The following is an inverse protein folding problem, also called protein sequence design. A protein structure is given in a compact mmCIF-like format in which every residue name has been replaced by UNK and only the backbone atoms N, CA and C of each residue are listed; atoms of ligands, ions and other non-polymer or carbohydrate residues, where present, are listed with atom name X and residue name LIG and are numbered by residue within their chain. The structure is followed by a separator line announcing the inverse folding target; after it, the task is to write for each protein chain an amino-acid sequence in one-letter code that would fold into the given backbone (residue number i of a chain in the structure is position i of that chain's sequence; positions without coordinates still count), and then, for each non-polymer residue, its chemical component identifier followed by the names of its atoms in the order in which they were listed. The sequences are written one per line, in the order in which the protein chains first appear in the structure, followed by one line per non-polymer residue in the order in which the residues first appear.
data_IF_147651344302
#
_entry.id   IF_147651344302
#
_cell.length_a   1.000
_cell.length_b   1.000
_cell.length_c   1.000
_cell.angle_alpha   90.00
_cell.angle_beta   90.00
_cell.angle_gamma   90.00
#
_symmetry.space_group_name_H-M   'P 1'
#
loop_
_entity.id
_entity.type
_entity.pdbx_description
1 polymer ?
#
# COMPACT_ATOMS: atom_id res chain seq x y z
N UNK A 1 -11.25 2.34 -27.95
CA UNK A 1 -11.20 3.73 -27.77
C UNK A 1 -10.11 4.23 -28.61
N UNK A 2 -9.54 5.35 -29.00
CA UNK A 2 -8.47 5.74 -30.00
C UNK A 2 -7.70 7.05 -29.13
N UNK A 3 -6.91 6.77 -29.18
CA UNK A 3 -5.70 7.56 -28.55
C UNK A 3 -4.31 8.02 -29.67
N UNK A 4 -4.52 9.17 -29.66
CA UNK A 4 -2.96 9.86 -30.42
C UNK A 4 -2.01 10.60 -29.94
N UNK A 5 -1.07 9.98 -29.97
CA UNK A 5 -0.08 10.72 -29.03
C UNK A 5 0.94 11.07 -29.78
N UNK A 6 1.13 12.65 -29.91
CA UNK A 6 2.41 13.71 -30.69
C UNK A 6 3.85 13.07 -30.46
N UNK A 7 4.52 12.78 -31.12
CA UNK A 7 6.31 12.15 -31.24
C UNK A 7 7.03 13.08 -32.17
N UNK A 8 7.82 13.61 -31.22
CA UNK A 8 8.98 14.66 -32.17
C UNK A 8 10.06 13.61 -32.24
N UNK A 9 10.74 13.94 -33.29
CA UNK A 9 11.99 13.33 -33.47
C UNK A 9 12.39 12.04 -33.56
N UNK A 10 10.87 11.19 -33.87
CA UNK A 10 11.29 9.85 -33.95
C UNK A 10 12.22 9.18 -34.68
N UNK A 11 12.91 7.83 -34.49
CA UNK A 11 13.76 7.57 -35.36
C UNK A 11 13.05 5.97 -35.96
N UNK A 12 12.73 5.77 -37.06
CA UNK A 12 12.10 4.43 -37.36
C UNK A 12 14.02 3.50 -36.98
N UNK A 13 13.08 2.09 -36.56
CA UNK A 13 14.32 0.79 -36.44
C UNK A 13 14.18 -0.18 -37.05
N UNK A 14 14.47 -1.35 -38.11
CA UNK A 14 13.98 -1.88 -38.67
C UNK A 14 14.95 -3.13 -37.89
N UNK A 15 15.04 -4.20 -38.19
CA UNK A 15 15.82 -5.23 -37.15
C UNK A 15 15.38 -6.29 -37.51
N UNK A 16 17.04 -7.46 -37.31
CA UNK A 16 17.19 -8.81 -37.85
C UNK A 16 18.37 -8.93 -36.81
N UNK A 17 18.74 -9.95 -36.64
CA UNK A 17 19.39 -10.64 -35.69
C UNK A 17 19.71 -9.77 -34.64
N UNK A 18 19.27 -8.29 -34.12
CA UNK A 18 19.08 -7.81 -32.57
C UNK A 18 17.75 -7.03 -32.42
N UNK A 19 17.45 -6.83 -31.26
CA UNK A 19 16.10 -6.31 -30.59
C UNK A 19 16.14 -5.07 -30.95
N UNK A 20 14.69 -4.37 -31.38
CA UNK A 20 14.30 -3.60 -31.93
C UNK A 20 14.37 -2.44 -30.24
N UNK A 21 14.16 -3.27 -29.40
CA UNK A 21 14.40 -2.30 -28.08
C UNK A 21 15.54 -2.09 -27.49
N UNK A 22 16.63 -2.70 -28.36
CA UNK A 22 17.74 -2.81 -27.91
C UNK A 22 18.85 -1.45 -26.72
N UNK A 23 18.31 -0.46 -27.31
CA UNK A 23 18.57 1.16 -26.69
C UNK A 23 17.82 1.62 -25.16
N UNK A 24 16.12 0.75 -25.43
CA UNK A 24 15.42 1.05 -24.38
C UNK A 24 16.51 0.06 -23.25
N UNK A 25 16.89 -1.29 -23.41
CA UNK A 25 17.11 -2.23 -22.36
C UNK A 25 18.18 -1.33 -21.48
N UNK A 26 19.24 -0.88 -23.03
CA UNK A 26 20.50 -0.35 -22.31
C UNK A 26 20.21 0.94 -21.25
N UNK A 27 18.99 1.41 -21.06
CA UNK A 27 18.70 2.72 -20.35
C UNK A 27 18.59 2.08 -18.85
N UNK A 28 17.67 1.17 -18.73
CA UNK A 28 16.98 0.16 -17.48
C UNK A 28 17.26 1.06 -16.57
N UNK A 29 19.16 0.74 -16.49
CA UNK A 29 19.77 1.40 -15.14
C UNK A 29 19.60 2.17 -15.03
N UNK A 30 19.27 3.52 -15.83
CA UNK A 30 19.18 5.08 -15.21
C UNK A 30 17.36 5.05 -15.38
N UNK A 31 16.60 4.17 -15.49
CA UNK A 31 15.49 4.25 -15.43
C UNK A 31 14.78 4.85 -13.92
N UNK A 32 14.09 5.38 -13.71
CA UNK A 32 12.91 5.52 -12.55
C UNK A 32 11.58 5.07 -12.65
N UNK A 33 11.13 4.40 -13.72
CA UNK A 33 10.26 3.14 -14.42
C UNK A 33 10.52 2.66 -15.55
N UNK A 34 10.22 0.92 -15.45
CA UNK A 34 10.01 0.46 -17.01
C UNK A 34 8.77 0.00 -17.41
N UNK A 35 8.03 0.23 -18.42
CA UNK A 35 6.62 0.03 -18.68
C UNK A 35 7.15 -1.17 -20.08
N UNK A 36 6.71 -2.52 -19.69
CA UNK A 36 6.89 -3.51 -20.92
C UNK A 36 5.09 -3.36 -21.79
N UNK A 37 4.87 -3.69 -22.26
CA UNK A 37 3.30 -3.99 -22.84
C UNK A 37 4.09 -5.13 -24.08
N UNK A 38 3.72 -6.65 -24.35
CA UNK A 38 3.80 -7.09 -25.08
C UNK A 38 3.23 -8.17 -25.21
N UNK A 39 2.64 -9.08 -26.24
CA UNK A 39 1.85 -9.88 -27.12
C UNK A 39 2.02 -11.56 -26.18
N UNK A 40 3.29 -11.39 -26.43
CA UNK A 40 4.07 -12.91 -25.54
C UNK A 40 5.39 -12.36 -24.75
N UNK A 41 5.90 -13.45 -23.91
CA UNK A 41 7.46 -13.68 -23.72
C UNK A 41 7.84 -14.65 -24.02
N UNK A 42 8.92 -14.83 -23.91
CA UNK A 42 10.34 -16.20 -24.20
C UNK A 42 9.46 -17.21 -23.68
N UNK A 43 9.51 -18.47 -24.45
CA UNK A 43 9.38 -19.52 -23.44
C UNK A 43 10.12 -20.12 -22.97
N UNK A 44 11.38 -20.27 -23.22
CA UNK A 44 12.34 -20.93 -22.41
C UNK A 44 13.81 -20.35 -22.15
N UNK A 45 13.67 -19.03 -23.27
CA UNK A 45 14.83 -18.19 -22.73
C UNK A 45 14.62 -17.20 -21.79
N UNK A 46 15.64 -16.85 -20.52
CA UNK A 46 15.20 -16.19 -19.51
C UNK A 46 16.14 -14.90 -19.48
N UNK A 47 16.60 -14.53 -20.38
CA UNK A 47 17.75 -13.46 -20.61
C UNK A 47 17.01 -11.90 -20.63
N UNK A 48 15.62 -11.74 -21.11
CA UNK A 48 14.70 -10.82 -20.96
C UNK A 48 14.07 -10.09 -19.99
N UNK A 49 14.03 -11.42 -19.13
CA UNK A 49 13.61 -11.53 -17.73
C UNK A 49 14.53 -11.08 -16.75
N UNK A 50 15.48 -12.29 -16.95
CA UNK A 50 16.82 -11.89 -16.31
C UNK A 50 17.34 -10.62 -15.81
N UNK A 51 17.45 -9.60 -17.08
CA UNK A 51 17.34 -8.15 -17.02
C UNK A 51 16.59 -7.70 -16.18
N UNK A 52 15.60 -7.64 -16.09
CA UNK A 52 14.76 -7.32 -15.04
C UNK A 52 15.07 -7.45 -13.34
N UNK A 53 15.40 -8.59 -13.40
CA UNK A 53 16.19 -8.92 -11.86
C UNK A 53 16.92 -8.32 -11.38
N UNK A 54 17.73 -7.88 -11.91
CA UNK A 54 19.19 -7.41 -11.72
C UNK A 54 18.85 -5.84 -11.61
N UNK A 55 17.41 -5.13 -11.42
CA UNK A 55 17.28 -3.81 -11.97
C UNK A 55 16.89 -3.16 -10.02
N UNK A 56 17.40 -2.04 -9.66
CA UNK A 56 17.12 -1.39 -8.17
C UNK A 56 15.78 -1.48 -8.07
N UNK A 57 15.76 -1.93 -6.50
CA UNK A 57 14.47 -2.11 -5.83
C UNK A 57 13.49 -1.01 -5.61
N UNK A 58 14.08 0.03 -6.15
CA UNK A 58 12.93 1.56 -5.84
C UNK A 58 12.70 1.83 -7.85
N UNK A 59 13.10 0.83 -8.30
CA UNK A 59 12.22 0.92 -9.85
C UNK A 59 11.26 0.53 -10.10
N UNK A 60 10.29 1.37 -10.53
CA UNK A 60 9.01 0.64 -10.62
C UNK A 60 8.91 -0.07 -12.22
N UNK A 61 8.62 -1.43 -12.27
CA UNK A 61 8.62 -2.17 -13.24
C UNK A 61 7.01 -2.90 -13.46
N UNK A 62 6.69 -2.22 -14.60
CA UNK A 62 4.96 -3.07 -14.97
C UNK A 62 5.42 -3.85 -16.35
N UNK A 63 4.59 -5.24 -16.35
CA UNK A 63 4.82 -6.17 -17.70
C UNK A 63 3.76 -6.59 -17.73
N UNK A 64 2.85 -5.97 -18.70
CA UNK A 64 2.10 -6.49 -19.15
C UNK A 64 2.12 -6.98 -20.60
N UNK A 65 0.89 -8.35 -20.39
CA UNK A 65 1.44 -9.64 -21.63
C UNK A 65 -0.16 -10.20 -21.99
N UNK A 66 -0.30 -10.77 -23.01
CA UNK A 66 -1.20 -11.82 -23.52
C UNK A 66 -0.69 -12.99 -23.23
N UNK A 67 -1.52 -14.06 -22.66
CA UNK A 67 -0.76 -15.80 -22.57
C UNK A 67 -1.39 -16.34 -23.67
N UNK A 68 -0.54 -16.69 -25.05
CA UNK A 68 -0.82 -17.09 -26.70
C UNK A 68 -1.76 -18.58 -26.30
N UNK A 69 -2.58 -18.70 -26.55
CA UNK A 69 -3.87 -19.89 -26.53
C UNK A 69 -4.30 -19.78 -25.30
N UNK A 70 -4.18 -18.90 -24.07
CA UNK A 70 -5.58 -18.52 -23.52
C UNK A 70 -6.87 -18.00 -24.30
N UNK A 71 -7.72 -18.75 -24.49
CA UNK A 71 -8.58 -18.19 -24.89
C UNK A 71 -10.09 -18.06 -24.10
N UNK A 72 -10.96 -17.14 -24.46
CA UNK A 72 -12.22 -17.45 -23.51
C UNK A 72 -13.28 -18.56 -23.28
N UNK A 73 -13.44 -19.60 -24.38
CA UNK A 73 -13.56 -20.81 -24.29
C UNK A 73 -13.02 -21.73 -25.27
N UNK A 74 -12.89 -22.77 -24.85
CA UNK A 74 -12.29 -24.29 -25.29
C UNK A 74 -12.92 -25.47 -26.07
N UNK A 75 -12.65 -25.69 -26.79
CA UNK A 75 -13.88 -26.15 -27.82
C UNK A 75 -13.36 -28.23 -27.76
N UNK A 76 -12.20 -28.35 -27.18
CA UNK A 76 -12.09 -29.44 -27.25
C UNK A 76 -10.61 -29.49 -25.57
N UNK A 77 -10.54 -31.07 -25.04
CA UNK A 77 -9.97 -30.91 -23.98
C UNK A 77 -8.28 -30.82 -24.54
N UNK A 78 -7.68 -31.36 -25.38
CA UNK A 78 -6.68 -30.51 -25.92
C UNK A 78 -6.35 -29.22 -25.84
N UNK A 79 -6.96 -28.53 -26.43
CA UNK A 79 -6.96 -27.22 -26.67
C UNK A 79 -6.73 -26.60 -25.23
N UNK A 80 -7.50 -26.94 -24.18
CA UNK A 80 -7.73 -26.71 -23.05
C UNK A 80 -6.34 -27.01 -22.20
N UNK A 81 -5.80 -28.32 -22.44
CA UNK A 81 -4.43 -28.93 -21.87
C UNK A 81 -3.44 -28.01 -22.14
N UNK A 82 -3.42 -27.83 -23.28
CA UNK A 82 -2.27 -26.66 -24.01
C UNK A 82 -2.43 -25.22 -23.63
N UNK A 83 -3.66 -24.87 -23.28
CA UNK A 83 -3.74 -23.51 -22.84
C UNK A 83 -3.19 -23.10 -21.06
N UNK A 84 -3.66 -24.46 -20.00
CA UNK A 84 -3.49 -24.72 -19.04
C UNK A 84 -1.78 -24.92 -18.66
N UNK A 85 -1.43 -25.64 -19.66
CA UNK A 85 0.24 -25.71 -19.89
C UNK A 85 0.78 -24.26 -20.18
N UNK A 86 0.33 -23.39 -20.96
CA UNK A 86 0.98 -22.12 -21.26
C UNK A 86 0.88 -21.22 -19.95
N UNK A 87 -0.36 -21.07 -19.46
CA UNK A 87 -0.96 -20.20 -18.12
C UNK A 87 -0.44 -20.47 -17.14
N UNK A 88 0.32 -22.00 -16.90
CA UNK A 88 1.40 -22.47 -15.86
C UNK A 88 2.58 -21.54 -16.02
N UNK A 89 3.12 -21.72 -17.48
CA UNK A 89 4.52 -21.35 -17.81
C UNK A 89 4.71 -19.30 -17.20
N UNK A 90 3.40 -19.07 -17.44
CA UNK A 90 3.20 -17.62 -17.74
C UNK A 90 3.07 -16.84 -16.01
N UNK A 91 2.19 -17.57 -15.27
CA UNK A 91 2.13 -17.88 -13.79
C UNK A 91 3.49 -17.90 -12.79
N UNK A 92 4.21 -18.56 -13.45
CA UNK A 92 5.30 -19.52 -12.34
C UNK A 92 6.59 -18.17 -13.27
N UNK A 93 6.67 -17.82 -14.47
CA UNK A 93 7.88 -16.77 -14.98
C UNK A 93 7.24 -15.60 -14.58
N UNK A 94 6.40 -14.65 -14.60
CA UNK A 94 6.33 -13.76 -14.12
C UNK A 94 5.47 -13.95 -12.67
N UNK A 95 6.15 -14.37 -11.71
CA UNK A 95 5.66 -13.98 -10.33
C UNK A 95 6.47 -13.31 -9.51
N UNK A 96 5.49 -12.36 -9.42
CA UNK A 96 6.41 -10.85 -8.89
C UNK A 96 7.39 -11.31 -7.97
N UNK A 97 7.39 -12.18 -6.79
CA UNK A 97 8.70 -12.92 -5.48
C UNK A 97 10.00 -13.22 -6.10
N UNK A 98 10.03 -13.03 -7.72
CA UNK A 98 10.97 -13.85 -8.46
C UNK A 98 12.10 -12.26 -9.05
N UNK A 99 11.36 -10.49 -8.86
CA UNK A 99 11.43 -9.99 -8.90
C UNK A 99 12.06 -8.67 -8.14
N UNK A 100 12.32 -7.58 -8.47
CA UNK A 100 12.75 -6.71 -7.47
C UNK A 100 11.21 -6.22 -6.54
N UNK A 101 11.02 -5.49 -5.81
CA UNK A 101 9.78 -4.96 -4.65
C UNK A 101 9.13 -4.15 -5.17
N UNK A 102 9.20 -3.55 -6.51
CA UNK A 102 8.06 -2.68 -7.14
C UNK A 102 7.97 -3.30 -9.04
N UNK A 103 7.59 -4.85 -8.84
CA UNK A 103 7.84 -5.28 -9.75
C UNK A 103 6.14 -5.79 -10.01
N UNK A 104 5.65 -5.53 -11.13
CA UNK A 104 4.19 -5.96 -11.13
C UNK A 104 3.78 -6.65 -12.30
N UNK A 105 3.23 -7.82 -12.47
CA UNK A 105 2.87 -8.25 -14.04
C UNK A 105 1.51 -8.69 -14.00
N UNK A 106 0.79 -8.62 -15.21
CA UNK A 106 -0.74 -7.91 -15.50
C UNK A 106 -0.66 -8.59 -16.86
N UNK A 107 -1.83 -9.26 -17.06
CA UNK A 107 -2.60 -10.20 -18.05
C UNK A 107 -3.54 -9.72 -18.91
N UNK A 108 -3.40 -9.59 -20.16
CA UNK A 108 -4.32 -8.43 -21.18
C UNK A 108 -4.47 -9.03 -22.30
N UNK A 109 -5.24 -10.36 -22.28
CA UNK A 109 -5.97 -11.08 -22.76
C UNK A 109 -6.40 -11.02 -24.44
N UNK A 110 -6.56 -10.05 -24.95
CA UNK A 110 -6.75 -9.24 -25.80
C UNK A 110 -5.92 -8.03 -26.51
N UNK A 111 -4.85 -7.99 -25.90
CA UNK A 111 -3.42 -7.37 -25.96
C UNK A 111 -2.60 -7.86 -27.22
N UNK A 112 -2.51 -7.06 -28.42
CA UNK A 112 -1.15 -7.13 -29.68
C UNK A 112 -0.65 -6.14 -29.86
N UNK A 113 -0.67 -5.15 -28.70
CA UNK A 113 0.54 -3.47 -28.90
C UNK A 113 2.16 -4.35 -28.21
N UNK A 114 3.04 -3.82 -28.75
CA UNK A 114 4.28 -4.04 -28.49
C UNK A 114 5.21 -2.60 -27.74
N UNK A 115 5.07 -2.51 -26.63
CA UNK A 115 5.92 -1.29 -26.54
C UNK A 115 6.90 -1.60 -24.69
N UNK A 116 8.15 -0.70 -25.22
CA UNK A 116 8.84 -1.11 -24.07
C UNK A 116 9.76 0.22 -23.96
N UNK A 117 9.36 0.48 -22.76
CA UNK A 117 9.85 2.46 -22.52
C UNK A 117 10.20 2.16 -21.25
N UNK A 118 10.95 3.37 -20.87
CA UNK A 118 11.41 3.73 -19.83
C UNK A 118 10.99 5.72 -19.47
N UNK A 119 11.36 6.12 -18.44
CA UNK A 119 10.74 7.61 -18.45
C UNK A 119 11.87 8.10 -19.05
N UNK A 120 13.09 7.72 -19.88
CA UNK A 120 13.85 8.31 -21.02
C UNK A 120 13.54 7.82 -22.25
N UNK A 121 13.29 6.81 -22.63
CA UNK A 121 13.44 6.46 -23.98
C UNK A 121 12.43 5.32 -23.94
N UNK A 122 11.72 5.04 -25.31
CA UNK A 122 10.48 4.41 -25.49
C UNK A 122 10.89 3.80 -26.79
N UNK A 123 10.46 2.56 -26.96
CA UNK A 123 10.41 1.80 -28.71
C UNK A 123 9.08 1.10 -28.20
N UNK A 124 8.35 1.79 -29.41
CA UNK A 124 6.77 0.91 -30.17
C UNK A 124 6.89 0.52 -31.56
N UNK A 125 6.31 -1.07 -31.72
CA UNK A 125 7.03 -1.37 -32.74
C UNK A 125 5.81 -3.36 -32.79
N UNK A 126 7.08 -3.95 -33.85
CA UNK A 126 6.17 -5.11 -33.70
C UNK A 126 6.84 -6.01 -32.99
N UNK A 127 8.48 -6.12 -32.46
CA UNK A 127 8.81 -7.15 -32.08
C UNK A 127 7.96 -7.07 -30.42
N UNK A 128 8.09 -8.34 -29.92
CA UNK A 128 7.77 -8.89 -28.53
C UNK A 128 8.79 -8.73 -27.75
N UNK A 129 8.49 -8.52 -26.22
CA UNK A 129 9.84 -8.74 -25.66
C UNK A 129 9.85 -10.43 -25.41
N UNK A 130 10.73 -10.89 -26.05
CA UNK A 130 10.76 -11.89 -26.66
C UNK A 130 11.84 -12.42 -27.33
N UNK A 131 13.42 -13.22 -26.86
CA UNK A 131 14.48 -13.18 -27.57
C UNK A 131 14.09 -14.04 -28.92
N UNK A 132 12.95 -14.59 -29.00
CA UNK A 132 12.61 -15.12 -30.59
C UNK A 132 12.53 -13.91 -31.83
N UNK A 133 12.27 -12.66 -31.10
CA UNK A 133 12.21 -11.47 -31.68
C UNK A 133 13.04 -10.93 -32.34
N UNK A 134 14.59 -10.96 -31.53
CA UNK A 134 16.10 -10.98 -32.38
C UNK A 134 16.07 -11.99 -33.56
N UNK A 135 15.31 -12.56 -34.07
CA UNK A 135 16.34 -13.49 -35.43
C UNK A 135 14.76 -13.11 -36.14
N UNK A 136 13.50 -12.44 -36.18
CA UNK A 136 12.39 -12.06 -37.08
C UNK A 136 12.61 -10.36 -37.46
N UNK A 137 12.30 -10.01 -38.66
CA UNK A 137 12.39 -9.06 -39.24
C UNK A 137 11.19 -8.55 -38.56
N UNK A 138 12.02 -7.07 -37.67
CA UNK A 138 10.73 -6.11 -36.82
C UNK A 138 11.05 -4.88 -37.20
N UNK A 139 10.06 -4.36 -36.83
CA UNK A 139 9.85 -2.49 -37.55
C UNK A 139 9.39 -1.64 -36.28
N UNK A 140 9.82 -0.58 -35.56
CA UNK A 140 9.33 0.20 -35.07
C UNK A 140 9.84 1.47 -34.69
N UNK A 141 9.50 2.29 -33.76
CA UNK A 141 10.02 3.72 -33.63
C UNK A 141 10.18 3.54 -32.33
N UNK A 142 11.49 4.65 -32.40
CA UNK A 142 12.65 4.84 -31.29
C UNK A 142 12.47 6.63 -31.08
N UNK A 143 11.91 6.81 -29.74
CA UNK A 143 12.18 8.29 -29.24
C UNK A 143 12.59 8.50 -27.80
N UNK A 144 12.73 9.60 -28.23
CA UNK A 144 13.17 10.30 -26.15
C UNK A 144 12.60 11.73 -26.03
N UNK A 145 11.20 11.39 -26.48
CA UNK A 145 10.28 12.76 -26.19
C UNK A 145 9.82 12.54 -25.17
N UNK A 146 10.24 13.26 -24.39
CA UNK A 146 9.40 13.80 -22.59
C UNK A 146 7.93 13.56 -22.83
N UNK A 147 7.33 14.65 -23.07
CA UNK A 147 6.24 14.98 -23.47
C UNK A 147 5.30 13.64 -23.72
N UNK A 148 5.90 12.91 -24.90
CA UNK A 148 5.09 11.66 -25.83
C UNK A 148 5.16 10.71 -24.69
N UNK A 149 6.59 10.42 -24.15
CA UNK A 149 6.71 9.85 -22.97
C UNK A 149 6.06 9.66 -21.80
N UNK A 150 5.55 10.91 -21.29
CA UNK A 150 4.75 11.16 -20.13
C UNK A 150 3.21 11.07 -20.75
N UNK A 151 2.89 10.96 -21.76
CA UNK A 151 1.65 10.70 -21.91
C UNK A 151 1.55 9.04 -22.23
N UNK A 152 2.04 8.69 -22.67
CA UNK A 152 1.98 7.26 -22.62
C UNK A 152 2.06 6.47 -21.63
N UNK A 153 2.82 6.83 -21.02
CA UNK A 153 2.55 6.61 -19.21
C UNK A 153 1.27 6.65 -18.62
N UNK A 154 0.54 7.74 -18.93
CA UNK A 154 -0.67 8.05 -18.16
C UNK A 154 -1.49 7.14 -19.15
N UNK A 155 -1.34 7.11 -20.38
CA UNK A 155 -2.34 5.83 -20.89
C UNK A 155 -2.73 4.59 -20.55
N UNK A 156 -1.08 3.89 -20.37
CA UNK A 156 -0.36 3.17 -19.65
C UNK A 156 -1.36 2.60 -17.88
N UNK A 157 -1.25 3.47 -17.25
CA UNK A 157 -1.41 3.71 -16.03
C UNK A 157 -3.24 3.66 -15.96
N UNK A 158 -3.94 5.03 -16.47
CA UNK A 158 -5.35 4.79 -16.30
C UNK A 158 -6.03 4.39 -17.08
N UNK A 159 -5.46 3.47 -18.38
CA UNK A 159 -6.71 2.78 -19.69
C UNK A 159 -6.33 1.51 -19.24
N UNK A 160 -4.71 1.27 -19.82
CA UNK A 160 -4.83 -0.19 -20.23
C UNK A 160 -4.28 -1.00 -18.71
N UNK A 161 -4.09 -0.50 -17.74
CA UNK A 161 -3.66 -1.69 -16.73
C UNK A 161 -5.26 -1.48 -16.01
N UNK A 162 -6.29 -1.03 -16.32
CA UNK A 162 -7.44 -1.47 -15.71
C UNK A 162 -8.15 -1.94 -16.32
N UNK A 163 -7.87 -2.61 -17.70
CA UNK A 163 -8.47 -3.62 -18.56
C UNK A 163 -7.70 -5.02 -18.34
N UNK A 164 -6.56 -4.72 -17.51
CA UNK A 164 -5.83 -5.81 -17.37
C UNK A 164 -6.47 -6.80 -16.31
N UNK A 165 -5.94 -7.71 -15.98
CA UNK A 165 -5.53 -8.38 -14.70
C UNK A 165 -4.25 -8.95 -14.44
N UNK A 166 -4.19 -8.05 -13.06
CA UNK A 166 -2.89 -8.42 -12.01
C UNK A 166 -2.73 -9.92 -11.68
N UNK A 167 -1.34 -10.23 -11.42
CA UNK A 167 -1.28 -11.15 -11.10
C UNK A 167 -1.42 -11.94 -9.88
N UNK A 168 -1.47 -10.71 -8.93
CA UNK A 168 -2.54 -11.30 -7.51
C UNK A 168 -3.88 -10.29 -7.86
N UNK A 169 -4.74 -11.35 -7.14
CA UNK A 169 -6.08 -11.04 -7.11
C UNK A 169 -6.88 -9.78 -6.75
N UNK A 170 -5.89 -8.72 -5.67
CA UNK A 170 -6.21 -7.69 -4.91
C UNK A 170 -4.84 -7.03 -4.90
N UNK A 171 -4.58 -5.31 -4.72
CA UNK A 171 -3.55 -5.23 -4.07
C UNK A 171 -3.68 -4.33 -2.21
N UNK A 172 -3.34 -5.24 -1.79
CA UNK A 172 -3.38 -5.15 -0.19
C UNK A 172 -1.96 -4.47 0.07
N UNK A 173 -1.14 -3.66 -0.43
CA UNK A 173 -0.56 -2.58 -0.10
C UNK A 173 -1.13 -1.44 0.76
N UNK A 174 -2.13 -0.42 0.39
CA UNK A 174 -2.37 0.26 1.25
C UNK A 174 -3.25 -0.18 2.89
N UNK A 175 -3.17 -1.58 2.46
CA UNK A 175 -3.58 -2.10 3.84
C UNK A 175 -2.61 -2.36 4.84
N UNK A 176 -0.99 -2.89 4.10
CA UNK A 176 -0.41 -2.57 5.20
C UNK A 176 0.29 -1.67 5.19
N UNK A 177 -0.09 -0.42 4.60
CA UNK A 177 0.55 0.88 4.99
C UNK A 177 0.05 1.39 6.14
N UNK A 178 -1.56 0.73 6.39
CA UNK A 178 -2.52 1.03 7.62
C UNK A 178 -1.71 0.12 8.69
N UNK A 179 -1.86 -0.83 8.85
CA UNK A 179 -1.49 -1.86 9.54
C UNK A 179 0.28 -1.06 10.26
N UNK A 180 0.45 -0.68 9.26
CA UNK A 180 2.42 0.17 9.84
C UNK A 180 1.77 1.13 10.37
N UNK A 181 0.76 2.30 10.36
CA UNK A 181 0.78 3.37 10.35
C UNK A 181 -0.27 3.56 11.91
N UNK A 182 -1.29 2.39 11.88
CA UNK A 182 -1.93 1.81 13.16
C UNK A 182 -0.31 1.13 14.45
N UNK A 183 0.33 0.57 13.53
CA UNK A 183 1.00 0.01 14.78
C UNK A 183 2.13 1.30 15.09
N UNK A 184 2.22 2.22 14.46
CA UNK A 184 3.42 3.44 15.10
C UNK A 184 2.35 4.28 15.76
N UNK A 185 1.52 4.55 15.59
CA UNK A 185 0.30 5.55 16.66
C UNK A 185 0.23 4.07 17.56
N UNK A 186 0.30 3.09 17.82
CA UNK A 186 0.24 2.03 19.06
C UNK A 186 1.00 2.16 19.92
N UNK A 187 2.57 2.23 19.50
CA UNK A 187 3.34 2.16 19.89
C UNK A 187 3.50 3.84 20.87
N UNK A 188 3.72 4.76 20.15
CA UNK A 188 3.62 5.86 20.31
C UNK A 188 2.23 6.11 21.68
N UNK A 189 1.12 5.47 21.21
CA UNK A 189 0.07 5.74 22.74
C UNK A 189 0.57 4.76 23.82
N UNK A 190 0.83 3.79 23.53
CA UNK A 190 1.65 2.90 24.38
C UNK A 190 2.56 3.47 25.35
N UNK A 191 3.76 3.61 24.74
CA UNK A 191 4.68 4.57 25.35
C UNK A 191 4.40 5.57 26.18
N UNK A 192 3.10 6.75 25.93
CA UNK A 192 3.12 8.01 26.80
C UNK A 192 1.85 7.49 27.93
N UNK A 193 1.38 6.05 27.63
CA UNK A 193 0.00 5.41 28.47
C UNK A 193 1.06 4.42 29.48
N UNK A 194 2.08 4.09 29.16
CA UNK A 194 2.58 3.08 30.54
C UNK A 194 4.14 3.12 30.39
N UNK A 195 4.41 2.98 31.56
CA UNK A 195 5.46 2.83 32.15
C UNK A 195 6.18 1.63 32.00
N UNK A 196 7.54 1.78 32.00
CA UNK A 196 8.29 -0.09 32.59
C UNK A 196 9.25 0.90 33.64
N UNK A 197 9.57 -0.38 35.18
CA UNK A 197 10.42 -0.24 35.81
C UNK A 197 10.75 -1.51 35.57
N UNK A 198 12.09 -1.30 35.92
CA UNK A 198 13.13 -2.68 35.79
C UNK A 198 13.57 -2.96 37.28
N UNK A 199 13.16 -3.97 37.53
CA UNK A 199 13.34 -4.89 39.42
C UNK A 199 14.28 -5.91 38.88
N UNK A 200 16.02 -5.68 38.97
CA UNK A 200 16.98 -6.74 39.19
C UNK A 200 16.99 -7.79 37.77
N UNK A 201 16.32 -6.85 36.25
CA UNK A 201 16.29 -7.56 35.43
C UNK A 201 15.39 -7.96 34.91
N UNK A 202 13.92 -7.89 35.82
CA UNK A 202 12.53 -8.37 35.49
C UNK A 202 12.00 -6.55 35.27
N UNK A 203 11.33 -6.67 34.03
CA UNK A 203 10.96 -5.19 33.26
C UNK A 203 8.94 -5.39 34.19
N UNK A 204 8.72 -4.53 34.86
CA UNK A 204 6.84 -4.44 34.73
C UNK A 204 6.76 -3.32 34.39
N UNK A 205 5.15 -3.07 34.03
CA UNK A 205 4.64 -2.14 33.26
C UNK A 205 3.95 -1.78 34.07
N UNK A 206 3.76 -0.36 34.07
CA UNK A 206 2.48 0.61 34.90
C UNK A 206 2.00 1.71 34.12
N UNK A 207 0.80 1.92 34.54
CA UNK A 207 0.19 2.99 34.34
C UNK A 207 0.18 4.61 34.63
N UNK A 208 0.67 5.15 34.06
CA UNK A 208 1.70 6.58 34.22
C UNK A 208 0.45 7.75 35.09
N UNK A 209 -0.60 7.57 34.56
CA UNK A 209 -1.67 8.16 35.80
C UNK A 209 -1.92 9.89 35.49
N UNK A 210 -1.50 10.72 35.85
CA UNK A 210 -1.03 12.02 35.39
C UNK A 210 -0.21 12.41 35.01
N UNK A 211 0.69 11.28 34.75
CA UNK A 211 2.10 11.61 34.09
C UNK A 211 1.96 11.71 32.79
N UNK A 212 0.66 10.96 32.12
CA UNK A 212 0.44 10.94 30.90
C UNK A 212 0.29 12.40 30.36
N UNK A 213 1.13 12.21 29.07
CA UNK A 213 1.48 13.58 28.17
C UNK A 213 0.96 13.47 27.03
N UNK A 214 -0.99 12.94 26.99
CA UNK A 214 -1.67 13.20 26.00
C UNK A 214 -2.44 14.04 26.11
N UNK A 215 -3.24 14.95 24.70
CA UNK A 215 -4.46 15.65 24.81
C UNK A 215 -4.75 14.99 23.55
N UNK A 216 -6.26 15.82 23.28
CA UNK A 216 -7.38 15.44 22.58
C UNK A 216 -6.79 15.24 20.62
N UNK A 217 -5.22 15.82 20.39
CA UNK A 217 -4.75 15.44 18.57
C UNK A 217 -4.60 14.02 18.50
N UNK A 218 -4.22 13.50 20.01
CA UNK A 218 -4.24 11.55 19.31
C UNK A 218 -5.75 11.07 19.68
N UNK A 219 -6.61 11.64 19.87
CA UNK A 219 -7.86 10.84 19.35
C UNK A 219 -8.17 11.61 17.57
N UNK A 220 -7.99 12.95 16.85
CA UNK A 220 -8.11 13.24 15.88
C UNK A 220 -7.02 12.50 15.18
N UNK A 221 -5.74 12.27 15.46
CA UNK A 221 -5.25 11.37 14.89
C UNK A 221 -5.43 9.92 14.88
N UNK A 222 -6.12 8.93 15.50
CA UNK A 222 -6.54 7.92 15.48
C UNK A 222 -7.61 7.59 14.71
N UNK A 223 -8.73 9.13 14.13
CA UNK A 223 -10.08 8.85 13.88
C UNK A 223 -9.62 9.41 12.13
N UNK A 224 -8.58 9.47 11.88
CA UNK A 224 -8.09 10.06 10.38
C UNK A 224 -7.50 8.78 9.98
N UNK A 225 -6.78 8.09 10.75
CA UNK A 225 -5.86 6.68 10.40
C UNK A 225 -7.08 5.40 10.02
N UNK A 226 -7.93 5.38 11.26
CA UNK A 226 -8.91 4.72 11.24
C UNK A 226 -10.13 5.00 9.50
N UNK A 227 -10.56 6.39 9.50
CA UNK A 227 -11.23 6.61 8.52
C UNK A 227 -10.83 6.13 7.16
N UNK A 228 -9.45 6.47 7.14
CA UNK A 228 -8.77 6.36 5.48
C UNK A 228 -8.86 4.61 5.84
N UNK A 229 -8.68 4.06 6.43
CA UNK A 229 -8.46 2.23 7.04
C UNK A 229 -9.62 1.46 6.30
N UNK A 230 -10.44 2.12 6.94
CA UNK A 230 -12.08 1.86 6.25
C UNK A 230 -12.42 2.10 4.59
N UNK A 231 -11.98 3.15 4.12
CA UNK A 231 -11.65 3.78 3.14
C UNK A 231 -11.28 1.97 2.45
N UNK A 232 -10.38 2.24 2.62
CA UNK A 232 -9.46 1.17 2.00
C UNK A 232 -9.71 -0.19 1.94
N UNK A 233 -10.67 -0.76 3.45
CA UNK A 233 -11.05 -2.15 3.36
C UNK A 233 -12.32 -2.18 2.47
N UNK A 234 -12.85 -0.46 2.26
CA UNK A 234 -14.57 -0.78 1.25
C UNK A 234 -13.97 -1.15 0.18
N UNK A 235 -12.95 -0.38 -0.27
CA UNK A 235 -12.28 -0.20 -1.75
C UNK A 235 -12.02 -1.61 -2.02
N UNK A 236 -11.36 -2.44 -1.37
CA UNK A 236 -10.88 -4.47 -1.27
C UNK A 236 -11.89 -4.59 -1.66
N UNK A 237 -12.90 -4.59 -0.17
CA UNK A 237 -13.83 -5.87 -0.35
C UNK A 237 -14.91 -5.17 -1.79
N UNK A 238 -14.94 -4.56 -2.41
CA UNK A 238 -15.59 -3.90 -3.75
C UNK A 238 -14.94 -4.77 -4.86
N UNK A 239 -13.01 -5.09 -4.96
CA UNK A 239 -12.45 -6.07 -5.90
C UNK A 239 -12.94 -7.18 -5.46
N UNK A 240 -12.92 -7.93 -4.24
CA UNK A 240 -12.91 -8.87 -3.88
C UNK A 240 -14.36 -9.62 -4.42
N UNK A 241 -15.42 -8.98 -3.89
CA UNK A 241 -16.62 -9.48 -4.40
C UNK A 241 -16.81 -9.80 -5.52
N UNK A 242 -16.10 -9.77 -7.04
CA UNK A 242 -15.86 -10.29 -7.86
C UNK A 242 -15.32 -11.47 -7.97
N UNK A 243 -14.96 -11.97 -7.04
CA UNK A 243 -14.20 -13.09 -6.65
C UNK A 243 -14.70 -14.54 -6.08
N UNK A 244 -15.63 -14.08 -5.44
CA UNK A 244 -16.45 -15.59 -4.22
C UNK A 244 -15.94 -15.62 -3.39
N UNK A 245 -15.00 -14.41 -2.73
CA UNK A 245 -14.24 -14.43 -1.71
C UNK A 245 -14.65 -14.58 -0.33
N UNK A 246 -14.58 -14.86 0.69
CA UNK A 246 -15.42 -14.23 2.03
C UNK A 246 -14.53 -13.19 2.45
N UNK A 247 -15.86 -12.29 2.54
CA UNK A 247 -15.99 -11.16 3.13
C UNK A 247 -16.22 -11.14 4.17
N UNK A 248 -16.77 -11.95 5.11
CA UNK A 248 -17.06 -11.82 6.87
C UNK A 248 -15.76 -11.24 7.38
N UNK A 249 -14.42 -11.55 7.20
CA UNK A 249 -13.65 -10.69 7.90
C UNK A 249 -13.43 -9.42 8.16
N UNK A 250 -13.33 -9.02 6.64
CA UNK A 250 -13.44 -7.64 6.25
C UNK A 250 -14.73 -6.48 6.78
N UNK A 251 -15.84 -7.14 6.48
CA UNK A 251 -17.39 -6.80 6.90
C UNK A 251 -17.02 -6.86 8.70
N UNK A 252 -16.21 -7.31 9.10
CA UNK A 252 -16.46 -7.25 10.94
C UNK A 252 -15.19 -6.26 11.07
N UNK A 253 -14.32 -6.67 10.48
CA UNK A 253 -13.41 -5.34 10.69
C UNK A 253 -13.58 -3.56 10.68
N UNK A 254 -14.86 -3.79 9.16
CA UNK A 254 -15.13 -2.38 8.90
C UNK A 254 -16.08 -1.94 10.30
N UNK A 255 -16.86 -3.01 10.55
CA UNK A 255 -18.09 -2.79 12.21
C UNK A 255 -17.44 -2.11 12.76
N UNK A 256 -16.73 -3.17 13.21
CA UNK A 256 -15.45 -2.88 14.53
C UNK A 256 -15.12 -1.63 14.34
N UNK A 257 -14.56 -1.05 13.34
CA UNK A 257 -14.06 0.43 13.36
C UNK A 257 -14.96 1.49 13.34
N UNK A 258 -16.34 0.99 12.63
CA UNK A 258 -17.40 1.82 12.63
C UNK A 258 -18.19 1.90 14.09
N UNK A 259 -17.99 1.14 15.13
CA UNK A 259 -18.55 0.61 16.32
C UNK A 259 -17.78 1.10 17.65
N UNK A 260 -16.40 1.43 17.46
CA UNK A 260 -15.50 2.12 18.38
C UNK A 260 -15.40 2.96 18.31
N UNK A 261 -15.76 3.38 19.95
CA UNK A 261 -15.66 5.15 20.29
C UNK A 261 -15.01 5.17 21.71
N UNK A 262 -13.92 6.14 21.42
CA UNK A 262 -12.61 6.63 23.00
C UNK A 262 -13.84 6.79 23.74
N UNK A 263 -13.34 6.20 25.22
CA UNK A 263 -14.36 5.91 26.24
C UNK A 263 -14.35 7.78 26.48
N UNK A 264 -15.42 7.99 27.47
CA UNK A 264 -15.65 9.56 27.99
C UNK A 264 -14.98 10.00 28.99
N UNK A 265 -14.46 9.17 30.03
CA UNK A 265 -13.72 9.06 30.77
C UNK A 265 -11.96 9.67 30.18
N UNK A 266 -11.97 8.69 28.81
CA UNK A 266 -10.64 8.93 28.46
C UNK A 266 -10.47 10.16 28.19
N UNK A 267 -11.89 11.10 27.17
CA UNK A 267 -11.71 11.92 26.64
C UNK A 267 -11.52 13.51 27.37
N UNK A 268 -12.49 13.16 28.86
CA UNK A 268 -12.30 13.92 29.71
C UNK A 268 -11.28 14.05 30.48
N UNK A 269 -10.17 13.23 30.53
CA UNK A 269 -9.11 13.13 30.70
C UNK A 269 -7.89 14.24 29.93
N UNK A 270 -8.03 13.64 29.20
CA UNK A 270 -7.35 14.19 27.44
C UNK A 270 -7.79 15.86 27.12
N UNK A 271 -9.16 15.99 27.41
CA UNK A 271 -9.81 18.04 27.24
C UNK A 271 -9.04 18.49 29.09
N UNK A 272 -8.75 18.09 29.45
CA UNK A 272 -8.23 18.44 31.16
C UNK A 272 -7.08 19.39 31.01
N UNK A 273 -6.48 20.74 30.70
CA UNK A 273 -5.56 21.80 31.29
C UNK A 273 -5.52 22.09 32.47
N UNK A 274 -4.32 21.52 32.89
CA UNK A 274 -3.68 21.91 34.12
C UNK A 274 -3.44 23.43 34.02
N UNK A 275 -2.66 23.74 33.33
CA UNK A 275 -2.36 25.31 33.02
C UNK A 275 -3.63 26.58 32.96
N UNK A 276 -4.31 25.75 32.36
CA UNK A 276 -5.86 26.83 32.21
C UNK A 276 -6.66 27.01 33.43
N UNK A 277 -6.75 26.01 33.92
CA UNK A 277 -7.09 25.68 35.49
C UNK A 277 -6.95 26.29 36.49
N UNK A 278 -5.56 26.19 36.58
CA UNK A 278 -4.46 27.00 37.62
C UNK A 278 -4.62 28.59 37.27
N UNK A 279 -4.45 29.12 36.08
CA UNK A 279 -4.82 30.28 35.27
C UNK A 279 -6.40 30.86 35.52
N UNK A 280 -7.36 30.19 35.82
CA UNK A 280 -8.76 30.41 35.57
C UNK A 280 -8.85 30.61 37.22
N UNK A 281 -8.38 30.07 37.95
CA UNK A 281 -8.08 30.23 39.89
C UNK A 281 -7.65 31.34 40.13
N UNK A 282 -6.16 31.55 39.54
CA UNK A 282 -5.74 32.98 39.89
C UNK A 282 -6.22 33.91 39.32
N UNK A 283 -7.09 34.09 38.32
CA UNK A 283 -7.90 35.17 38.04
C UNK A 283 -8.75 35.77 38.75
N UNK A 284 -9.65 34.48 38.89
CA UNK A 284 -10.83 34.72 40.06
C UNK A 284 -10.23 35.31 41.47
N UNK A 285 -8.98 35.32 42.07
CA UNK A 285 -8.65 35.03 43.34
C UNK A 285 -7.25 36.38 43.05
N UNK A 286 -7.20 37.05 42.41
CA UNK A 286 -6.47 38.05 41.66
C UNK A 286 -6.24 39.01 43.23
N UNK A 287 -7.29 39.31 43.50
CA UNK A 287 -7.31 40.70 44.15
C UNK A 287 -6.83 40.12 45.77
N UNK A 288 -6.88 38.73 46.22
CA UNK A 288 -6.86 37.96 47.53
C UNK A 288 -4.99 37.65 47.63
N UNK A 289 -4.66 37.22 46.22
CA UNK A 289 -3.22 36.99 45.94
C UNK A 289 -2.05 37.88 45.95
N UNK A 290 -1.68 38.72 47.15
CA UNK A 290 -0.95 39.32 47.35
C UNK A 290 0.53 38.49 47.64
N UNK A 291 1.67 39.99 47.36
CA UNK A 291 2.78 39.24 47.40
C UNK A 291 3.24 38.45 48.59
N UNK A 292 3.06 38.45 49.90
CA UNK A 292 2.88 37.89 51.14
C UNK A 292 2.25 36.60 51.13
N UNK A 293 1.56 36.21 50.10
CA UNK A 293 0.55 34.52 50.11
C UNK A 293 0.58 34.19 48.66
N UNK A 294 1.15 34.44 47.68
CA UNK A 294 0.78 34.40 46.42
C UNK A 294 1.60 33.06 46.07
N UNK A 295 2.77 32.67 46.87
CA UNK A 295 3.06 31.25 46.85
C UNK A 295 2.23 30.29 47.40
N UNK A 296 1.68 30.29 48.67
CA UNK A 296 0.85 29.70 48.89
C UNK A 296 -0.75 29.52 48.24
N UNK A 297 -1.12 30.35 47.57
CA UNK A 297 -2.10 30.10 46.49
C UNK A 297 -1.82 29.95 45.66
N UNK A 298 -0.88 29.62 44.56
CA UNK A 298 -0.21 28.80 43.35
C UNK A 298 -0.16 27.32 43.67
N UNK A 299 0.71 27.31 45.33
CA UNK A 299 1.22 25.67 45.45
C UNK A 299 -0.32 25.03 45.56
N UNK A 300 -1.48 25.63 46.32
CA UNK A 300 -2.86 25.27 46.49
C UNK A 300 -3.11 24.86 45.00
N UNK A 301 -3.54 25.79 44.23
CA UNK A 301 -3.69 25.69 42.77
C UNK A 301 -3.64 24.27 42.00
N UNK A 302 -1.99 24.61 42.06
CA UNK A 302 -1.39 23.70 41.86
C UNK A 302 -1.40 21.64 42.29
N UNK A 303 -2.34 21.73 43.35
CA UNK A 303 -2.22 20.65 44.25
C UNK A 303 -3.78 20.39 43.77
N UNK A 304 -4.66 21.49 43.70
CA UNK A 304 -6.10 20.78 43.12
C UNK A 304 -6.39 20.21 41.89
N UNK A 305 -5.11 21.07 40.89
CA UNK A 305 -5.53 20.58 39.67
C UNK A 305 -4.49 19.21 39.50
N UNK A 306 -3.94 18.77 39.79
CA UNK A 306 -3.16 17.69 40.19
C UNK A 306 -3.88 16.40 40.59
N UNK A 307 -4.87 17.36 41.90
CA UNK A 307 -5.87 16.14 42.45
C UNK A 307 -6.92 15.91 41.47
N UNK A 308 -7.43 16.33 40.61
CA UNK A 308 -8.13 16.36 39.45
C UNK A 308 -7.71 15.41 38.49
N UNK A 309 -6.64 15.85 38.10
CA UNK A 309 -5.49 15.29 36.94
C UNK A 309 -5.84 13.83 37.58
N UNK A 310 -5.33 13.35 38.60
CA UNK A 310 -5.29 11.87 38.94
C UNK A 310 -6.50 11.07 38.85
N UNK A 311 -7.67 11.71 39.68
CA UNK A 311 -8.91 11.22 40.02
C UNK A 311 -9.48 11.22 38.46
N UNK A 312 -9.20 11.97 37.13
CA UNK A 312 -9.60 11.87 35.97
C UNK A 312 -8.71 10.56 35.56
N UNK A 313 -7.12 10.37 35.73
CA UNK A 313 -6.71 9.45 35.28
C UNK A 313 -6.95 8.01 35.30
N UNK A 314 -7.35 7.98 36.89
CA UNK A 314 -8.39 7.01 37.66
C UNK A 314 -9.11 6.52 36.84
N UNK A 315 -10.25 6.97 36.38
CA UNK A 315 -11.70 6.87 35.77
C UNK A 315 -11.06 6.89 34.35
N UNK A 316 -10.05 6.95 33.99
CA UNK A 316 -9.78 6.79 32.63
C UNK A 316 -9.13 5.33 32.09
N UNK A 317 -8.74 4.74 32.91
CA UNK A 317 -7.35 3.72 33.00
C UNK A 317 -8.11 3.00 32.57
N UNK A 318 -9.50 1.98 32.34
CA UNK A 318 -10.01 0.85 31.70
C UNK A 318 -10.25 1.04 30.33
N UNK A 319 -10.86 2.79 29.81
CA UNK A 319 -10.71 2.87 28.98
C UNK A 319 -9.49 3.29 27.74
N UNK A 320 -8.57 3.62 28.36
CA UNK A 320 -7.03 3.81 27.90
C UNK A 320 -6.74 2.26 27.41
N UNK A 321 -6.74 1.06 28.06
CA UNK A 321 -6.71 -0.35 27.75
C UNK A 321 -7.66 -1.01 27.07
N UNK A 322 -8.53 -1.03 26.85
CA UNK A 322 -9.39 -1.08 25.80
C UNK A 322 -9.65 -0.44 24.57
N UNK A 323 -9.25 0.99 24.77
CA UNK A 323 -8.45 1.12 23.18
C UNK A 323 -7.59 0.63 22.78
N UNK A 324 -6.07 0.53 23.95
CA UNK A 324 -5.22 -0.01 23.08
C UNK A 324 -5.31 -1.82 22.87
N UNK A 325 -5.89 -2.07 23.55
CA UNK A 325 -6.20 -3.84 22.95
C UNK A 325 -7.44 -3.92 21.77
N UNK A 326 -8.10 -2.79 21.68
CA UNK A 326 -8.98 -3.45 20.59
C UNK A 326 -8.18 -2.66 19.18
N UNK A 327 -7.09 -1.40 19.31
CA UNK A 327 -5.86 -1.51 18.32
C UNK A 327 -5.06 -2.54 17.65
N UNK A 328 -4.55 -3.75 19.03
CA UNK A 328 -3.82 -4.64 18.72
C UNK A 328 -4.42 -5.59 18.30
N UNK A 329 -6.02 -5.65 18.47
CA UNK A 329 -6.59 -6.77 17.50
C UNK A 329 -7.29 -6.60 16.18
N UNK A 330 -7.18 -5.10 16.06
CA UNK A 330 -7.61 -4.65 14.41
C UNK A 330 -6.13 -5.30 13.75
N UNK A 331 -5.16 -4.63 13.95
CA UNK A 331 -3.75 -5.13 13.61
C UNK A 331 -3.45 -6.46 13.21
N UNK A 332 -3.51 -7.29 14.58
CA UNK A 332 -3.52 -8.51 14.31
C UNK A 332 -4.83 -9.72 13.44
N UNK A 333 -6.06 -9.08 13.59
CA UNK A 333 -6.50 -9.16 12.37
C UNK A 333 -6.51 -8.77 11.00
N UNK A 334 -6.56 -7.24 10.75
CA UNK A 334 -5.69 -7.38 9.50
C UNK A 334 -4.49 -7.69 8.63
N UNK A 335 -3.29 -8.48 9.71
CA UNK A 335 -2.11 -9.22 9.36
C UNK A 335 -2.39 -10.33 8.86
N UNK A 336 -3.28 -10.90 9.73
CA UNK A 336 -4.01 -12.16 9.51
C UNK A 336 -4.53 -12.34 8.33
N UNK A 337 -5.53 -11.27 7.61
CA UNK A 337 -6.19 -11.18 6.40
C UNK A 337 -5.50 -10.96 5.13
N UNK A 338 -4.79 -9.81 5.70
CA UNK A 338 -3.16 -9.80 4.53
C UNK A 338 -2.38 -11.21 4.16
N UNK A 339 -2.43 -12.06 5.12
CA UNK A 339 -1.62 -13.36 4.70
C UNK A 339 -1.91 -14.09 4.35
N UNK A 340 -3.72 -14.21 4.07
CA UNK A 340 -4.06 -15.27 3.45
C UNK A 340 -4.81 -15.05 2.29
N UNK A 341 -4.89 -12.97 1.93
CA UNK A 341 -5.17 -12.66 0.71
C UNK A 341 -3.69 -12.53 -0.46
N UNK A 342 -2.62 -12.41 0.20
CA UNK A 342 -1.42 -11.48 -0.35
C UNK A 342 -0.90 -12.59 -1.45
N UNK A 343 -1.18 -14.06 -1.55
CA UNK A 343 -1.03 -14.81 -2.54
C UNK A 343 -1.64 -15.70 -3.12
N UNK A 344 -3.40 -14.75 -3.32
CA UNK A 344 -3.95 -15.72 -3.94
C UNK A 344 -3.53 -14.96 -5.77
N UNK A 345 -3.29 -15.71 -6.65
CA UNK A 345 -3.21 -15.58 -8.21
C UNK A 345 -4.70 -15.35 -8.48
N UNK A 346 -4.57 -14.53 -9.29
CA UNK A 346 -6.22 -14.12 -9.80
C UNK A 346 -6.44 -14.99 -10.73
N UNK A 347 -7.57 -15.41 -10.17
CA UNK A 347 -8.32 -16.84 -10.51
C UNK A 347 -8.81 -16.38 -12.28
N UNK A 348 -8.88 -15.07 -12.72
CA UNK A 348 -9.18 -15.00 -14.21
C UNK A 348 -8.41 -15.39 -14.97
N UNK A 349 -6.67 -15.46 -14.63
CA UNK A 349 -5.90 -15.90 -15.17
C UNK A 349 -6.14 -17.08 -15.65
N UNK A 350 -6.28 -18.09 -15.20
CA UNK A 350 -6.81 -19.81 -15.57
C UNK A 350 -8.14 -20.02 -15.66
N UNK A 351 -8.96 -19.94 -16.97
CA UNK A 351 -9.79 -20.08 -17.28
C UNK A 351 -10.19 -21.57 -17.73
N UNK A 352 -9.18 -22.35 -17.15
CA UNK A 352 -9.29 -23.77 -18.03
C UNK A 352 -9.49 -25.23 -17.18
N UNK A 353 -10.27 -24.24 -15.72
CA UNK A 353 -11.38 -25.48 -14.56
C UNK A 353 -12.23 -25.87 -15.39
#
# INVERSE_FOLDING_TARGET
MRTEINVSNARMVITRDELGFQEVINDFRNAEYIYIITYNISNSNDELLDSLRDIDENTEIKLFTNIPNRFESYFSNRSREIARVRINTYITRLDPETFPERFASFFMFNNHMKLVMTNNIAYLGSANYSDESANSFEAGFIFEDNEAISELKGFVDDDFELSAQPYYMANYAPLLYFIRELEVFRIKFSEEIWGVWDVQGKEFEYFKGNEINLNTQIVDEYEYIADELKTSIRDLMDVLAGYEIDLTPLETLDTQLNDFTVDQYVIDYLEFDDRDYINDLMQENVLLMTEDVLNDYVQDFTQQAFEIKDDLATQAVDGFKEWEKFLINVIQELSAYVSEIQNIINPRIDNTN
#
